data_IF_420079350841
#
_entry.id   IF_420079350841
#
_cell.length_a   1.000
_cell.length_b   1.000
_cell.length_c   1.000
_cell.angle_alpha   90.00
_cell.angle_beta   90.00
_cell.angle_gamma   90.00
#
_symmetry.space_group_name_H-M   'P 1'
#
loop_
_entity.id
_entity.type
_entity.pdbx_description
1 polymer ?
#
# COMPACT_ATOMS: atom_id res chain seq x y z
N UNK A 1 16.71 -38.56 17.33
CA UNK A 1 15.35 -37.11 17.29
C UNK A 1 15.71 -36.38 15.59
N UNK A 2 15.34 -36.90 14.69
CA UNK A 2 15.96 -36.04 13.46
C UNK A 2 15.23 -34.28 13.76
N UNK A 3 16.21 -33.21 14.30
CA UNK A 3 15.70 -32.26 13.75
C UNK A 3 15.29 -31.91 12.70
N UNK A 4 13.86 -31.29 12.25
CA UNK A 4 13.38 -30.69 11.00
C UNK A 4 14.16 -29.45 10.80
N UNK A 5 14.90 -29.53 9.17
CA UNK A 5 15.69 -28.50 9.21
C UNK A 5 14.39 -27.53 8.76
N UNK A 6 13.89 -26.44 8.94
CA UNK A 6 13.71 -24.94 8.68
C UNK A 6 14.45 -24.65 7.68
N UNK A 7 13.95 -24.46 6.33
CA UNK A 7 14.71 -23.10 5.32
C UNK A 7 13.77 -21.56 4.94
N UNK A 8 14.55 -20.81 4.72
CA UNK A 8 13.66 -19.41 4.61
C UNK A 8 13.09 -19.76 2.98
N UNK A 9 11.80 -19.45 3.18
CA UNK A 9 11.03 -19.23 2.02
C UNK A 9 11.58 -18.27 1.26
N UNK A 10 12.24 -17.17 1.44
CA UNK A 10 12.54 -16.23 0.22
C UNK A 10 14.15 -16.87 -0.46
N UNK A 11 14.83 -17.27 -0.09
CA UNK A 11 16.37 -17.86 -0.84
C UNK A 11 16.59 -18.96 -0.46
N UNK A 12 15.50 -20.45 0.26
CA UNK A 12 15.98 -21.22 0.44
C UNK A 12 17.42 -21.81 1.42
N UNK A 13 17.98 -20.90 2.36
CA UNK A 13 18.93 -21.08 2.87
C UNK A 13 18.18 -21.47 4.10
N UNK A 14 19.38 -22.80 4.11
CA UNK A 14 18.72 -23.79 5.81
C UNK A 14 19.20 -23.26 7.16
N UNK A 15 18.48 -23.60 7.68
CA UNK A 15 18.80 -22.81 9.22
C UNK A 15 19.91 -23.86 10.25
N UNK A 16 21.15 -23.57 10.26
CA UNK A 16 21.47 -24.58 10.73
C UNK A 16 21.82 -24.42 12.37
N UNK A 17 21.15 -25.50 12.92
CA UNK A 17 21.59 -25.14 14.51
C UNK A 17 22.67 -25.20 15.22
N UNK A 18 23.76 -25.75 14.13
CA UNK A 18 24.81 -26.43 14.72
C UNK A 18 26.32 -24.97 14.35
N UNK A 19 25.40 -23.81 13.30
CA UNK A 19 26.43 -22.88 13.23
C UNK A 19 26.23 -21.29 14.07
N UNK A 20 27.46 -21.04 14.88
CA UNK A 20 27.23 -20.27 15.53
C UNK A 20 26.72 -18.71 14.57
N UNK A 21 26.78 -18.54 13.61
CA UNK A 21 26.52 -17.64 12.25
C UNK A 21 25.52 -17.77 12.18
N UNK A 22 24.57 -18.22 12.18
CA UNK A 22 22.89 -18.83 11.80
C UNK A 22 21.87 -17.99 12.69
N UNK A 23 21.48 -16.46 12.77
CA UNK A 23 20.59 -16.03 13.47
C UNK A 23 19.38 -17.06 13.73
N UNK A 24 18.89 -16.35 15.27
CA UNK A 24 17.27 -17.66 14.85
C UNK A 24 15.85 -17.40 14.16
N UNK A 25 15.59 -18.81 12.91
CA UNK A 25 14.82 -17.86 11.98
C UNK A 25 13.74 -17.27 12.64
N UNK A 26 12.95 -16.19 11.95
CA UNK A 26 11.58 -15.21 12.55
C UNK A 26 10.26 -16.83 11.77
N UNK A 27 9.65 -17.16 12.46
CA UNK A 27 8.52 -18.15 12.37
C UNK A 27 7.43 -17.13 12.68
N UNK A 28 6.63 -17.23 11.13
CA UNK A 28 5.24 -16.45 11.11
C UNK A 28 3.85 -17.28 11.36
N UNK A 29 2.84 -16.46 11.53
CA UNK A 29 1.76 -17.22 12.14
C UNK A 29 0.94 -18.15 10.70
N UNK A 30 1.99 -18.25 9.49
CA UNK A 30 1.88 -18.81 8.05
C UNK A 30 2.22 -19.76 8.24
N UNK A 31 3.34 -20.56 9.42
CA UNK A 31 3.97 -21.54 9.33
C UNK A 31 5.91 -21.58 8.85
N UNK A 32 5.66 -20.25 7.93
CA UNK A 32 6.81 -20.01 6.94
C UNK A 32 7.91 -19.36 8.39
N UNK A 33 9.67 -19.99 8.36
CA UNK A 33 10.59 -18.78 8.50
C UNK A 33 11.22 -18.18 7.46
N UNK A 34 11.70 -17.28 7.81
CA UNK A 34 12.74 -15.90 7.34
C UNK A 34 14.21 -15.58 7.86
N UNK A 35 14.70 -15.80 7.21
CA UNK A 35 16.04 -15.44 7.25
C UNK A 35 16.95 -13.76 7.70
N UNK A 36 17.28 -13.45 8.12
CA UNK A 36 17.46 -12.16 8.86
C UNK A 36 17.63 -11.34 7.57
N UNK A 37 18.58 -11.49 6.58
CA UNK A 37 18.84 -10.50 5.78
C UNK A 37 17.65 -10.64 4.30
N UNK A 38 16.23 -11.99 4.16
CA UNK A 38 15.42 -11.94 3.69
C UNK A 38 14.52 -10.81 4.48
N UNK A 39 14.03 -10.54 5.89
CA UNK A 39 13.84 -9.96 6.50
C UNK A 39 13.96 -8.55 6.34
N UNK A 40 15.20 -8.38 6.56
CA UNK A 40 15.90 -7.20 6.15
C UNK A 40 15.73 -6.03 4.63
N UNK A 41 16.14 -7.16 3.40
CA UNK A 41 15.24 -6.52 2.03
C UNK A 41 14.05 -6.54 1.85
N UNK A 42 12.82 -7.67 2.76
CA UNK A 42 11.64 -7.58 2.72
C UNK A 42 11.42 -6.28 3.15
N UNK A 43 11.83 -5.60 4.28
CA UNK A 43 11.56 -4.11 4.73
C UNK A 43 12.31 -3.04 4.42
N UNK A 44 13.37 -3.26 3.66
CA UNK A 44 13.58 -1.64 2.51
C UNK A 44 13.33 -1.77 1.49
N UNK A 45 12.36 -2.89 0.93
CA UNK A 45 12.05 -2.86 -0.41
C UNK A 45 10.43 -1.93 -0.47
N UNK A 46 9.62 -2.60 0.90
CA UNK A 46 8.13 -2.23 1.17
C UNK A 46 8.02 -0.85 1.45
N UNK A 47 9.10 -0.69 2.23
CA UNK A 47 9.20 1.41 2.47
C UNK A 47 10.00 2.00 1.52
N UNK A 48 10.27 1.58 0.80
CA UNK A 48 10.59 2.18 -1.09
C UNK A 48 9.64 2.16 -1.81
N UNK A 49 8.95 1.19 -1.31
CA UNK A 49 7.48 1.48 -2.53
C UNK A 49 6.55 2.41 -2.46
N UNK A 50 6.68 2.94 -3.88
CA UNK A 50 5.87 3.90 -3.98
C UNK A 50 4.71 3.49 -4.75
N UNK A 51 3.37 3.37 -4.77
CA UNK A 51 2.36 3.40 -3.41
C UNK A 51 3.11 2.57 -2.74
N UNK A 52 2.79 2.47 -1.40
CA UNK A 52 3.65 1.26 -0.35
C UNK A 52 2.85 0.09 -0.46
N UNK A 53 3.54 -0.60 -0.59
CA UNK A 53 3.29 -2.26 -0.50
C UNK A 53 3.84 -2.85 0.73
N UNK A 54 2.86 -3.73 2.08
CA UNK A 54 3.76 -4.24 3.06
C UNK A 54 4.35 -5.70 2.45
N UNK A 55 6.04 -5.65 3.09
CA UNK A 55 6.51 -6.58 3.12
C UNK A 55 5.24 -7.91 3.51
N UNK A 56 5.29 -8.90 2.42
CA UNK A 56 5.10 -10.63 2.19
C UNK A 56 5.56 -11.59 2.99
N UNK A 57 4.62 -12.41 3.14
CA UNK A 57 5.54 -13.65 3.33
C UNK A 57 5.27 -14.84 2.21
N UNK A 58 3.80 -15.46 1.82
CA UNK A 58 4.05 -16.36 1.02
C UNK A 58 2.20 -16.03 0.39
N UNK A 59 1.43 -15.12 1.12
CA UNK A 59 0.19 -14.96 0.37
C UNK A 59 -0.23 -13.62 0.32
N UNK A 60 -0.70 -12.70 -0.47
CA UNK A 60 -1.52 -11.04 -0.24
C UNK A 60 -1.92 -10.70 1.11
N UNK A 61 -2.45 -12.05 1.66
CA UNK A 61 -3.21 -11.70 3.20
C UNK A 61 -1.86 -12.35 4.48
N UNK A 62 -0.66 -13.32 3.68
CA UNK A 62 0.49 -12.76 4.85
C UNK A 62 1.38 -11.72 5.18
N UNK A 63 1.13 -10.49 5.65
CA UNK A 63 1.95 -9.40 5.77
C UNK A 63 2.51 -9.34 6.75
N UNK A 64 4.23 -9.26 7.13
CA UNK A 64 4.99 -9.47 7.91
C UNK A 64 4.65 -8.37 9.12
N UNK A 65 4.49 -8.43 10.17
CA UNK A 65 4.03 -7.71 10.98
C UNK A 65 5.16 -6.54 11.20
N UNK A 66 5.08 -5.42 12.13
CA UNK A 66 6.06 -4.05 12.60
C UNK A 66 7.49 -4.99 13.14
N UNK A 67 6.73 -6.20 14.29
CA UNK A 67 7.75 -6.96 15.29
C UNK A 67 8.75 -7.55 14.74
N UNK A 68 8.28 -8.24 13.32
CA UNK A 68 9.48 -9.27 12.59
C UNK A 68 10.70 -8.11 12.48
N UNK A 69 10.40 -6.37 12.72
CA UNK A 69 11.55 -5.44 11.94
C UNK A 69 12.39 -5.15 12.94
N UNK A 70 11.86 -5.27 14.50
CA UNK A 70 12.33 -4.59 15.75
C UNK A 70 13.59 -4.75 15.62
N UNK A 71 14.31 -6.07 15.74
CA UNK A 71 15.18 -6.22 15.74
C UNK A 71 16.86 -6.09 15.22
N UNK A 72 16.16 -5.70 13.31
CA UNK A 72 16.99 -5.38 12.59
C UNK A 72 17.04 -4.20 11.97
N UNK A 73 16.27 -3.14 12.49
CA UNK A 73 15.58 -1.70 12.80
C UNK A 73 15.57 -0.55 13.70
N UNK A 74 16.11 0.84 13.36
CA UNK A 74 15.55 1.83 14.67
C UNK A 74 13.86 1.99 14.98
N UNK A 75 13.74 1.60 16.19
CA UNK A 75 11.94 2.13 16.65
C UNK A 75 11.41 3.07 15.51
N UNK A 76 12.03 4.36 15.06
CA UNK A 76 11.46 5.14 14.11
C UNK A 76 10.71 4.80 12.87
N UNK A 77 12.27 3.64 12.27
CA UNK A 77 12.08 2.88 11.21
C UNK A 77 10.88 2.25 11.00
N UNK A 78 10.70 1.15 12.13
CA UNK A 78 9.65 0.68 12.44
C UNK A 78 8.17 1.25 12.47
N UNK A 79 8.24 2.04 13.19
CA UNK A 79 7.11 3.83 13.61
C UNK A 79 6.53 4.11 12.00
N UNK A 80 7.31 4.05 10.99
CA UNK A 80 6.82 4.56 9.90
C UNK A 80 6.14 3.52 8.83
N UNK A 81 6.96 2.35 8.80
CA UNK A 81 6.50 1.15 8.42
C UNK A 81 5.05 0.66 8.77
N UNK A 82 4.98 0.89 10.46
CA UNK A 82 3.69 0.77 11.06
C UNK A 82 2.49 2.04 10.52
N UNK A 83 2.62 2.71 10.61
CA UNK A 83 1.81 4.10 9.73
C UNK A 83 1.20 4.03 8.70
N UNK A 84 2.71 3.98 7.75
CA UNK A 84 2.00 3.39 5.89
C UNK A 84 1.47 1.88 6.33
N UNK A 85 1.67 0.73 6.59
CA UNK A 85 0.90 0.27 7.18
C UNK A 85 -0.92 -0.11 7.60
N UNK A 86 -0.57 0.72 8.55
CA UNK A 86 -1.89 1.26 8.68
C UNK A 86 -2.86 2.58 7.86
N UNK A 87 -1.93 2.91 7.16
CA UNK A 87 -3.12 3.61 6.19
C UNK A 87 -3.37 2.27 4.83
N UNK A 88 -2.49 1.55 4.24
CA UNK A 88 -2.85 0.36 3.41
C UNK A 88 -3.73 -0.49 4.39
N UNK A 89 -3.73 -0.56 5.10
CA UNK A 89 -5.15 -1.64 5.30
C UNK A 89 -6.19 -0.56 6.06
N UNK A 90 -6.51 0.61 5.74
CA UNK A 90 -7.56 1.20 6.83
C UNK A 90 -8.83 1.35 5.21
N UNK A 91 -10.00 0.74 5.77
CA UNK A 91 -10.82 0.43 4.79
C UNK A 91 -11.20 1.62 4.45
N UNK A 92 -11.70 3.22 5.72
CA UNK A 92 -11.90 4.43 5.13
C UNK A 92 -10.95 5.25 5.53
N UNK A 93 -9.99 5.58 3.93
CA UNK A 93 -8.66 6.38 4.49
C UNK A 93 -9.50 8.35 4.81
N UNK A 94 -8.87 8.55 5.40
CA UNK A 94 -9.16 9.90 5.83
C UNK A 94 -7.34 10.75 6.22
N UNK A 95 -7.68 12.16 5.93
CA UNK A 95 -6.40 12.80 5.29
C UNK A 95 -7.08 14.13 5.84
N UNK A 96 -5.63 15.03 6.06
CA UNK A 96 -5.74 16.24 6.42
C UNK A 96 -5.72 16.71 5.58
N UNK A 97 -7.36 18.21 5.65
CA UNK A 97 -7.65 19.24 5.01
C UNK A 97 -6.69 19.59 4.53
N UNK A 98 -5.52 20.03 4.45
CA UNK A 98 -4.29 21.06 4.64
C UNK A 98 -3.65 19.94 3.19
N UNK A 99 -3.73 21.03 2.05
CA UNK A 99 -3.26 20.32 0.37
C UNK A 99 -1.63 19.90 0.95
N UNK A 100 -1.01 21.02 1.93
CA UNK A 100 0.65 20.78 1.71
C UNK A 100 1.37 20.03 2.53
N UNK A 101 -0.11 19.61 3.57
CA UNK A 101 -0.16 18.33 4.66
C UNK A 101 -0.56 16.89 4.39
N UNK A 102 -1.57 17.18 3.94
CA UNK A 102 -2.53 15.52 3.05
C UNK A 102 -2.16 14.36 4.00
N UNK A 103 -1.76 14.40 5.17
CA UNK A 103 -1.40 13.06 6.13
C UNK A 103 -2.42 12.42 6.84
N UNK A 104 -2.20 11.16 6.50
CA UNK A 104 -3.39 10.23 6.96
C UNK A 104 -3.76 10.43 8.10
N UNK A 105 -4.89 10.30 8.88
CA UNK A 105 -5.54 10.13 10.14
C UNK A 105 -5.94 8.79 10.56
N UNK A 106 -5.47 8.41 11.27
CA UNK A 106 -5.99 6.82 11.45
C UNK A 106 -7.25 7.17 12.12
N UNK A 107 -8.16 5.91 12.10
CA UNK A 107 -9.35 6.18 12.61
C UNK A 107 -9.15 6.52 14.36
N UNK A 108 -8.33 5.81 14.76
CA UNK A 108 -8.11 6.20 16.62
C UNK A 108 -7.90 7.67 16.89
N UNK A 109 -7.68 8.65 15.71
CA UNK A 109 -7.64 10.19 16.53
C UNK A 109 -8.44 10.68 15.49
N UNK A 110 -9.91 9.75 15.20
CA UNK A 110 -10.80 10.51 14.89
C UNK A 110 -12.20 10.18 16.11
N UNK A 111 -11.56 11.77 16.66
CA UNK A 111 -12.72 11.80 17.40
C UNK A 111 -14.10 11.16 17.32
N UNK A 112 -15.30 11.02 18.27
CA UNK A 112 -16.51 10.78 18.39
C UNK A 112 -16.78 12.21 18.02
N UNK A 113 -16.41 12.77 18.00
CA UNK A 113 -17.04 14.09 17.17
C UNK A 113 -16.64 14.92 16.18
N UNK A 114 -17.52 15.85 15.60
CA UNK A 114 -17.37 16.17 14.30
C UNK A 114 -15.88 16.50 13.51
N UNK A 115 -14.99 16.36 14.45
CA UNK A 115 -13.81 16.62 13.99
C UNK A 115 -12.44 15.83 14.45
N UNK A 116 -11.50 15.79 13.27
CA UNK A 116 -10.14 14.82 13.47
C UNK A 116 -8.98 15.87 13.80
N UNK A 117 -7.99 15.54 14.80
CA UNK A 117 -6.87 16.42 14.72
C UNK A 117 -5.39 15.61 13.84
N UNK A 118 -5.12 16.55 13.19
CA UNK A 118 -3.68 16.05 12.44
C UNK A 118 -2.93 16.20 13.42
N UNK A 119 -1.97 15.08 13.66
CA UNK A 119 -0.86 14.27 14.23
C UNK A 119 0.27 14.99 13.26
N UNK A 120 0.42 15.79 11.96
CA UNK A 120 1.73 16.62 11.64
C UNK A 120 1.73 17.62 11.57
N UNK A 121 0.37 18.38 11.59
CA UNK A 121 0.25 19.84 11.37
C UNK A 121 -0.45 20.20 12.49
N UNK A 122 -0.95 19.54 13.17
CA UNK A 122 -2.09 19.63 14.39
C UNK A 122 -3.27 20.61 14.10
N UNK A 123 -3.73 20.89 12.72
CA UNK A 123 -5.09 21.48 12.00
C UNK A 123 -5.79 20.24 11.85
N UNK A 124 -7.11 20.75 12.41
CA UNK A 124 -8.45 19.70 12.70
C UNK A 124 -9.38 19.67 11.13
N UNK A 125 -9.25 18.40 11.24
CA UNK A 125 -10.13 18.22 9.86
C UNK A 125 -11.81 18.07 10.35
N UNK A 126 -13.08 18.20 9.45
CA UNK A 126 -14.32 18.14 9.78
C UNK A 126 -14.58 16.41 9.24
N UNK A 127 -15.15 15.74 10.27
CA UNK A 127 -15.10 14.59 9.83
C UNK A 127 -16.12 13.88 8.85
N UNK A 128 -17.11 15.03 8.60
CA UNK A 128 -18.65 14.57 7.65
C UNK A 128 -17.91 15.45 6.13
N UNK A 129 -17.89 16.29 6.34
CA UNK A 129 -17.37 17.24 5.02
C UNK A 129 -15.83 17.39 4.38
N UNK A 130 -15.01 16.75 5.17
CA UNK A 130 -13.84 16.06 5.04
C UNK A 130 -12.64 17.63 5.01
N UNK A 131 -13.86 19.02 5.00
CA UNK A 131 -12.89 20.32 4.97
C UNK A 131 -12.36 20.37 5.86
N UNK A 132 -11.73 21.98 6.00
CA UNK A 132 -11.47 22.30 7.59
C UNK A 132 -12.53 22.30 8.48
N UNK A 133 -12.02 22.17 9.99
CA UNK A 133 -13.23 22.18 10.95
C UNK A 133 -13.93 23.43 11.15
N UNK A 134 -15.11 23.07 11.09
CA UNK A 134 -15.73 24.66 11.31
C UNK A 134 -17.11 24.29 12.71
N UNK A 135 -17.41 25.23 13.33
CA UNK A 135 -18.81 25.17 13.99
C UNK A 135 -19.80 25.51 13.66
N UNK A 136 -21.08 24.95 13.87
CA UNK A 136 -22.07 24.80 12.90
C UNK A 136 -22.36 23.62 12.52
N UNK A 137 -23.63 24.10 11.39
CA UNK A 137 -23.92 22.68 10.19
C UNK A 137 -22.33 23.03 8.82
N UNK A 138 -22.42 21.49 9.01
CA UNK A 138 -21.73 21.61 7.23
C UNK A 138 -22.40 22.79 6.56
N UNK A 139 -21.29 23.12 5.79
CA UNK A 139 -22.04 24.68 4.86
C UNK A 139 -22.48 23.53 4.03
N UNK A 140 -23.51 24.33 3.81
CA UNK A 140 -25.12 23.52 3.09
C UNK A 140 -24.85 22.13 1.90
N UNK A 141 -25.59 21.15 2.62
CA UNK A 141 -24.73 19.93 2.19
C UNK A 141 -24.81 19.97 0.41
N UNK A 142 -25.74 20.39 -0.29
CA UNK A 142 -25.54 20.47 -1.08
C UNK A 142 -24.55 21.30 -1.84
N UNK A 143 -24.23 23.01 -1.23
CA UNK A 143 -23.11 23.52 -1.72
C UNK A 143 -21.31 22.79 -1.84
N UNK A 144 -21.44 21.87 -0.44
CA UNK A 144 -20.45 21.25 0.56
C UNK A 144 -20.66 20.35 -1.06
N UNK A 145 -21.74 19.04 -1.56
CA UNK A 145 -21.38 17.97 -2.34
C UNK A 145 -21.69 18.23 -3.53
N UNK A 146 -21.54 19.72 -4.28
CA UNK A 146 -21.75 20.08 -5.38
C UNK A 146 -19.94 20.58 -5.61
N UNK A 147 -19.15 21.14 -4.45
CA UNK A 147 -18.29 21.49 -3.99
C UNK A 147 -17.45 20.07 -4.22
N UNK A 148 -17.60 19.32 -3.66
CA UNK A 148 -16.71 17.87 -3.44
C UNK A 148 -16.95 17.53 -5.29
N UNK A 149 -18.10 17.06 -5.77
CA UNK A 149 -18.69 16.89 -7.13
C UNK A 149 -17.53 17.41 -8.07
N UNK A 150 -17.49 19.05 -8.42
CA UNK A 150 -16.85 19.97 -9.32
C UNK A 150 -15.01 19.58 -9.22
N UNK A 151 -14.87 19.58 -7.72
CA UNK A 151 -13.12 18.44 -7.63
C UNK A 151 -13.37 17.10 -7.90
N UNK A 152 -14.09 16.35 -7.70
CA UNK A 152 -13.56 14.90 -8.18
C UNK A 152 -13.61 15.15 -9.38
N UNK A 153 -14.87 15.85 -10.07
CA UNK A 153 -14.63 15.96 -11.81
C UNK A 153 -13.33 16.64 -12.21
N UNK A 154 -12.66 17.62 -11.73
CA UNK A 154 -11.85 18.38 -12.03
C UNK A 154 -10.27 17.44 -12.04
N UNK A 155 -10.41 16.73 -10.90
CA UNK A 155 -8.95 15.39 -10.66
C UNK A 155 -8.88 14.82 -11.71
N UNK A 156 -10.85 13.88 -11.77
CA UNK A 156 -10.83 12.96 -12.66
C UNK A 156 -10.34 13.29 -14.79
N UNK A 157 -10.72 14.77 -14.68
CA UNK A 157 -10.03 15.16 -15.83
C UNK A 157 -8.65 15.21 -15.92
N UNK A 158 -8.09 15.98 -14.96
CA UNK A 158 -6.74 15.94 -14.51
C UNK A 158 -5.89 14.51 -15.03
N UNK A 159 -6.46 13.55 -14.00
CA UNK A 159 -6.04 12.17 -14.54
C UNK A 159 -6.03 11.45 -15.32
N UNK A 160 -7.15 12.03 -15.95
CA UNK A 160 -7.36 11.49 -17.80
C UNK A 160 -6.71 12.02 -18.59
N UNK A 161 -6.33 13.50 -18.32
CA UNK A 161 -5.97 14.31 -19.58
C UNK A 161 -4.05 13.17 -19.17
N UNK A 162 -3.68 12.96 -18.04
CA UNK A 162 -2.37 12.70 -17.43
C UNK A 162 -1.98 11.16 -18.31
N UNK A 163 -3.06 10.46 -18.02
CA UNK A 163 -3.31 9.06 -17.98
C UNK A 163 -3.01 9.32 -20.31
N UNK A 164 -3.61 10.30 -21.24
CA UNK A 164 -3.65 9.78 -22.15
C UNK A 164 -1.78 10.37 -22.52
N UNK A 165 -1.54 11.58 -22.24
CA UNK A 165 -0.25 12.37 -22.24
C UNK A 165 0.82 11.33 -22.24
N UNK A 166 0.87 10.35 -20.86
CA UNK A 166 1.69 9.93 -20.40
C UNK A 166 1.57 8.41 -21.54
N UNK A 167 0.84 7.99 -21.89
CA UNK A 167 -0.09 6.52 -22.52
C UNK A 167 -0.16 5.51 -21.30
N UNK A 168 -0.29 6.06 -19.93
CA UNK A 168 -1.05 4.85 -19.13
C UNK A 168 -1.38 4.58 -18.87
N UNK A 169 -1.84 3.21 -18.13
CA UNK A 169 -3.06 2.30 -18.58
C UNK A 169 -3.46 1.72 -17.04
N UNK A 170 -4.49 1.74 -16.86
CA UNK A 170 -5.39 0.86 -15.66
C UNK A 170 -5.38 -0.37 -15.99
N UNK A 171 -5.13 -1.60 -14.81
CA UNK A 171 -5.20 -2.76 -14.81
C UNK A 171 -6.90 -2.89 -14.86
N UNK A 172 -6.77 -3.83 -15.71
CA UNK A 172 -8.42 -4.43 -16.21
C UNK A 172 -9.26 -4.29 -14.99
N UNK A 173 -8.74 -5.34 -14.40
CA UNK A 173 -9.16 -5.73 -12.48
C UNK A 173 -9.11 -4.58 -11.40
N UNK A 174 -8.36 -4.35 -10.88
CA UNK A 174 -8.20 -3.14 -9.77
C UNK A 174 -8.03 -1.71 -10.15
N UNK A 175 -7.73 -1.27 -11.57
CA UNK A 175 -8.46 0.30 -11.99
C UNK A 175 -6.66 1.24 -11.69
N UNK A 176 -5.58 0.41 -11.12
CA UNK A 176 -4.97 0.63 -10.36
C UNK A 176 -3.92 0.91 -11.80
N UNK A 177 -3.68 2.47 -11.83
CA UNK A 177 -2.87 2.74 -13.24
C UNK A 177 -1.52 2.75 -13.59
N UNK A 178 -0.64 1.83 -14.42
CA UNK A 178 0.12 1.49 -14.52
C UNK A 178 1.09 1.83 -15.92
N UNK A 179 2.53 2.76 -15.20
CA UNK A 179 3.03 2.62 -16.48
C UNK A 179 4.19 1.98 -17.08
N UNK A 180 4.35 1.52 -18.28
CA UNK A 180 5.44 0.51 -18.66
C UNK A 180 6.40 1.26 -19.40
N UNK A 181 7.70 1.01 -18.68
CA UNK A 181 9.10 1.44 -18.81
C UNK A 181 9.94 0.99 -20.41
N UNK A 182 9.48 0.07 -20.49
CA UNK A 182 10.24 -0.99 -21.68
C UNK A 182 9.74 -2.44 -21.69
N UNK A 183 10.32 -3.24 -22.96
CA UNK A 183 9.54 -4.51 -22.80
C UNK A 183 8.17 -4.78 -23.02
N UNK A 184 8.13 -6.54 -23.08
CA UNK A 184 6.69 -6.80 -23.37
C UNK A 184 6.07 -6.58 -23.42
N UNK A 185 4.76 -6.65 -23.70
CA UNK A 185 3.07 -5.76 -23.36
C UNK A 185 2.50 -6.82 -22.72
N UNK A 186 2.99 -8.27 -21.48
CA UNK A 186 2.29 -8.90 -20.65
C UNK A 186 2.38 -7.92 -19.28
N UNK A 187 1.71 -7.27 -18.52
CA UNK A 187 2.16 -6.39 -17.26
C UNK A 187 1.15 -7.92 -16.17
N UNK A 188 2.28 -7.88 -14.77
CA UNK A 188 1.82 -8.51 -13.88
C UNK A 188 1.25 -7.46 -13.04
N UNK A 189 -0.11 -6.86 -12.74
CA UNK A 189 -0.62 -6.18 -11.53
C UNK A 189 -0.19 -6.62 -10.31
N UNK A 190 -0.36 -5.79 -9.26
CA UNK A 190 0.07 -6.38 -7.84
C UNK A 190 -0.81 -6.69 -7.33
N UNK A 191 -2.26 -6.43 -8.46
CA UNK A 191 -3.73 -7.64 -7.47
C UNK A 191 -3.47 -8.91 -8.06
N UNK A 192 -2.50 -9.26 -8.68
CA UNK A 192 -2.14 -10.37 -9.32
C UNK A 192 -3.30 -10.74 -10.96
N UNK A 193 -3.75 -9.58 -11.23
CA UNK A 193 -4.03 -9.76 -12.13
C UNK A 193 -3.06 -9.44 -13.58
N UNK A 194 -2.89 -10.39 -14.57
CA UNK A 194 -2.06 -10.65 -15.67
C UNK A 194 -2.99 -10.34 -16.73
N UNK A 195 -2.43 -8.81 -17.49
CA UNK A 195 -2.96 -8.29 -18.93
C UNK A 195 -2.26 -7.38 -19.93
N UNK A 196 -2.25 -7.52 -20.80
CA UNK A 196 -1.70 -7.17 -21.94
C UNK A 196 -2.03 -5.63 -22.52
N UNK A 197 -0.60 -4.59 -21.82
CA UNK A 197 -1.10 -3.32 -21.81
C UNK A 197 -0.71 -2.69 -23.26
N UNK A 198 -0.89 -3.40 -24.53
CA UNK A 198 -1.43 -2.72 -25.93
C UNK A 198 -2.88 -2.72 -25.84
N UNK A 199 -3.47 -4.02 -25.48
CA UNK A 199 -5.25 -3.59 -25.74
C UNK A 199 -5.98 -3.43 -24.14
N UNK A 200 -5.08 -3.48 -22.86
CA UNK A 200 -5.57 -3.58 -21.27
C UNK A 200 -6.16 -4.40 -21.51
N UNK A 201 -6.29 -5.54 -21.77
CA UNK A 201 -7.65 -6.58 -21.44
C UNK A 201 -6.66 -7.75 -20.71
N UNK A 202 -7.39 -8.50 -19.94
CA UNK A 202 -6.88 -9.52 -19.09
C UNK A 202 -6.10 -10.70 -20.17
N UNK A 203 -5.35 -11.27 -19.56
CA UNK A 203 -4.41 -12.58 -20.01
C UNK A 203 -5.02 -13.49 -20.16
N UNK A 204 -6.29 -14.60 -20.52
CA UNK A 204 -6.35 -15.57 -20.02
C UNK A 204 -5.55 -16.62 -21.27
N UNK A 205 -5.59 -17.87 -20.85
CA UNK A 205 -4.69 -18.86 -21.45
C UNK A 205 -4.86 -19.30 -23.38
N UNK A 206 -5.88 -18.28 -23.72
CA UNK A 206 -6.10 -18.05 -25.45
C UNK A 206 -5.92 -16.14 -25.54
N UNK A 207 -5.20 -15.42 -25.07
CA UNK A 207 -4.62 -14.36 -25.31
C UNK A 207 -4.34 -14.55 -26.60
N UNK A 208 -4.58 -14.02 -27.62
CA UNK A 208 -3.81 -14.31 -28.89
C UNK A 208 -3.85 -12.61 -29.47
N UNK A 209 -2.64 -13.13 -30.76
CA UNK A 209 -2.07 -11.39 -31.25
C UNK A 209 -3.07 -11.03 -30.92
N UNK A 210 -2.28 -9.39 -30.25
CA UNK A 210 -3.40 -8.16 -30.35
C UNK A 210 -3.14 -7.77 -31.78
N UNK A 211 -3.74 -8.01 -32.85
CA UNK A 211 -4.63 -7.60 -34.26
C UNK A 211 -5.47 -6.31 -34.03
N UNK A 212 -4.92 -4.95 -34.55
CA UNK A 212 -5.99 -3.86 -34.69
C UNK A 212 -7.67 -3.93 -34.50
#
# INVERSE_FOLDING_TARGET
MKQQLQDCIICLTPFRPYLLDTFAPLSLPCGHAHCPSCLVRGFITATKTLPFQPALCCSPQAILPPAAFRPFFPSIQVADYRAKLSEYLSPSKFYCHHPTCSAFIPPILRSRGKQAKCRVCSRKTCVACRGRAHMGACPDEALAQEARAKRIKQQEKATRALLHTMRWKPCPRCRRVVEKIDGCDHISCLCGCHWCYRCGKELSEAHGDCSM
#
